data_IF_193552044046
#
_entry.id   IF_193552044046
#
_cell.length_a   1.000
_cell.length_b   1.000
_cell.length_c   1.000
_cell.angle_alpha   90.00
_cell.angle_beta   90.00
_cell.angle_gamma   90.00
#
_symmetry.space_group_name_H-M   'P 1'
#
loop_
_entity.id
_entity.type
_entity.pdbx_description
1 polymer ?
#
# COMPACT_ATOMS: atom_id res chain seq x y z
N UNK A 1 -0.66 -11.75 13.61
CA UNK A 1 -0.12 -12.78 12.75
C UNK A 1 -1.39 -13.87 11.81
N UNK A 2 -1.34 -13.74 10.55
CA UNK A 2 -2.19 -14.52 10.04
C UNK A 2 -1.44 -15.28 9.07
N UNK A 3 -1.70 -16.66 9.24
CA UNK A 3 -0.69 -17.75 8.36
C UNK A 3 -0.89 -18.89 9.18
N UNK A 4 -1.36 -20.16 8.62
CA UNK A 4 -1.45 -21.35 9.22
C UNK A 4 -0.83 -22.36 8.28
N UNK A 5 -1.60 -23.05 7.91
CA UNK A 5 -0.71 -23.95 6.18
C UNK A 5 -1.18 -23.36 5.43
N UNK A 6 -2.00 -22.50 4.80
CA UNK A 6 -2.29 -21.70 3.87
C UNK A 6 -2.90 -20.30 4.10
N UNK A 7 -2.14 -19.37 3.77
CA UNK A 7 -0.71 -19.43 3.45
C UNK A 7 0.07 -19.73 4.74
N UNK A 8 1.13 -20.40 4.69
CA UNK A 8 2.09 -20.89 5.48
C UNK A 8 2.39 -19.94 6.50
N UNK A 9 2.46 -20.08 7.61
CA UNK A 9 2.67 -19.05 8.82
C UNK A 9 4.19 -18.66 9.15
N UNK A 10 4.77 -17.57 8.55
CA UNK A 10 6.28 -17.08 9.17
C UNK A 10 6.59 -17.27 10.51
N UNK A 11 6.18 -18.14 11.18
CA UNK A 11 5.95 -19.21 12.17
C UNK A 11 6.52 -20.57 12.15
N UNK A 12 6.35 -20.75 11.21
CA UNK A 12 6.59 -22.20 11.04
C UNK A 12 8.09 -22.71 11.22
N UNK A 13 8.79 -21.21 10.78
CA UNK A 13 10.25 -21.75 10.35
C UNK A 13 10.69 -21.89 11.52
N UNK A 14 10.02 -21.28 12.94
CA UNK A 14 10.67 -21.46 13.84
C UNK A 14 11.10 -22.79 14.24
N UNK A 15 11.64 -23.27 15.33
CA UNK A 15 11.71 -24.60 16.33
C UNK A 15 10.28 -24.37 17.63
N UNK A 16 10.00 -25.55 17.59
CA UNK A 16 9.12 -25.26 18.69
C UNK A 16 9.90 -24.61 20.02
N UNK A 17 10.79 -25.10 20.37
CA UNK A 17 11.59 -24.69 21.56
C UNK A 17 11.35 -22.75 21.56
N UNK A 18 11.86 -22.07 20.45
CA UNK A 18 11.53 -20.75 20.54
C UNK A 18 10.56 -20.56 20.53
N UNK A 19 9.22 -20.89 19.65
CA UNK A 19 8.14 -20.59 19.92
C UNK A 19 7.63 -20.71 21.47
N UNK A 20 7.72 -22.03 22.12
CA UNK A 20 7.31 -22.28 23.67
C UNK A 20 7.80 -21.11 24.27
N UNK A 21 9.20 -20.42 24.35
CA UNK A 21 9.75 -19.93 25.16
C UNK A 21 9.63 -18.10 24.21
N UNK A 22 8.87 -17.92 23.51
CA UNK A 22 8.65 -16.26 23.00
C UNK A 22 7.36 -16.01 23.38
N UNK A 23 6.25 -16.81 23.33
CA UNK A 23 4.95 -16.62 23.70
C UNK A 23 4.61 -17.16 25.50
N UNK A 24 5.17 -17.93 25.86
CA UNK A 24 5.54 -18.53 27.26
C UNK A 24 4.54 -19.52 27.31
N UNK A 25 3.89 -19.82 26.43
CA UNK A 25 2.95 -21.39 25.96
C UNK A 25 3.28 -22.57 25.58
N UNK A 26 2.56 -23.44 26.12
CA UNK A 26 2.89 -25.16 25.57
C UNK A 26 2.84 -24.90 24.19
N UNK A 27 3.40 -26.22 23.62
CA UNK A 27 2.96 -26.25 21.95
C UNK A 27 1.96 -27.04 21.35
N UNK A 28 1.22 -27.46 22.15
CA UNK A 28 -0.18 -28.08 21.97
C UNK A 28 -1.33 -26.83 22.13
N UNK A 29 -0.76 -25.73 23.02
CA UNK A 29 -1.91 -24.96 22.99
C UNK A 29 -1.47 -23.50 21.44
N UNK A 30 -0.45 -23.74 21.38
CA UNK A 30 0.07 -22.64 20.03
C UNK A 30 -0.39 -23.62 18.93
N UNK A 31 -0.27 -24.75 18.46
CA UNK A 31 -0.22 -25.66 17.04
C UNK A 31 -1.78 -25.73 17.13
N UNK A 32 -3.12 -25.47 18.21
CA UNK A 32 -4.69 -25.22 18.33
C UNK A 32 -4.55 -24.20 17.69
N UNK A 33 -3.81 -22.61 17.58
CA UNK A 33 -4.20 -21.78 17.38
C UNK A 33 -3.64 -21.44 15.77
N UNK A 34 -2.54 -21.82 15.31
CA UNK A 34 -2.43 -21.99 14.00
C UNK A 34 -2.79 -22.95 13.03
N UNK A 35 -3.33 -24.05 13.57
CA UNK A 35 -4.09 -24.81 12.98
C UNK A 35 -5.38 -24.33 12.46
N UNK A 36 -5.82 -23.67 13.01
CA UNK A 36 -7.30 -22.64 13.12
C UNK A 36 -7.36 -22.16 12.15
N UNK A 37 -5.77 -21.92 11.35
CA UNK A 37 -6.04 -20.67 9.99
C UNK A 37 -5.93 -21.63 8.74
N UNK A 38 -6.61 -22.72 9.00
CA UNK A 38 -6.25 -23.87 7.73
C UNK A 38 -7.54 -23.25 6.69
N UNK A 39 -8.70 -22.63 6.86
CA UNK A 39 -9.23 -22.40 6.39
C UNK A 39 -9.59 -20.92 5.75
N UNK A 40 -8.86 -20.96 4.15
CA UNK A 40 -9.72 -19.25 3.60
C UNK A 40 -7.64 -18.82 2.89
N UNK A 41 -7.57 -18.94 2.00
CA UNK A 41 -6.27 -17.95 1.27
C UNK A 41 -5.93 -16.82 1.99
N UNK A 42 -5.18 -15.96 1.30
CA UNK A 42 -4.76 -14.52 1.61
C UNK A 42 -6.19 -13.95 1.37
N UNK A 43 -6.84 -13.89 0.76
CA UNK A 43 -7.88 -13.19 1.00
C UNK A 43 -9.44 -14.08 1.40
N UNK A 44 -10.00 -13.80 2.05
CA UNK A 44 -10.99 -14.30 2.84
C UNK A 44 -12.87 -13.87 2.90
N UNK A 45 -13.28 -14.39 2.80
CA UNK A 45 -15.00 -13.83 3.27
C UNK A 45 -15.06 -13.52 4.76
N UNK A 46 -15.45 -12.34 5.02
CA UNK A 46 -15.63 -12.04 6.02
C UNK A 46 -17.26 -11.81 6.56
N UNK A 47 -17.60 -11.81 7.65
CA UNK A 47 -19.37 -11.36 7.95
C UNK A 47 -19.57 -9.65 7.90
N UNK A 48 -20.36 -9.55 7.80
CA UNK A 48 -20.60 -7.76 8.16
C UNK A 48 -20.55 -7.14 9.35
N UNK A 49 -20.18 -8.29 10.29
CA UNK A 49 -20.55 -7.40 11.92
C UNK A 49 -18.68 -7.51 11.82
N UNK A 50 -17.98 -8.46 11.47
CA UNK A 50 -16.66 -8.20 11.68
C UNK A 50 -15.80 -7.42 10.90
N UNK A 51 -16.60 -7.05 9.42
CA UNK A 51 -15.75 -5.83 8.58
C UNK A 51 -16.38 -4.51 9.50
N UNK A 52 -17.62 -4.39 9.68
CA UNK A 52 -17.82 -3.42 10.98
C UNK A 52 -16.76 -2.93 11.81
N UNK A 53 -16.79 -3.75 12.57
CA UNK A 53 -16.14 -3.60 13.72
C UNK A 53 -14.33 -3.34 13.31
N UNK A 54 -13.60 -4.17 12.81
CA UNK A 54 -12.25 -3.41 11.80
C UNK A 54 -12.34 -2.27 11.37
N UNK A 55 -13.10 -1.83 10.75
CA UNK A 55 -13.61 -0.50 10.22
C UNK A 55 -13.54 0.45 10.88
N UNK A 56 -14.01 0.80 11.93
CA UNK A 56 -14.21 1.53 13.63
C UNK A 56 -12.48 2.09 13.44
N UNK A 57 -11.49 1.36 13.18
CA UNK A 57 -10.01 1.52 13.45
C UNK A 57 -9.67 2.63 12.72
N UNK A 58 -10.62 2.91 11.27
CA UNK A 58 -9.83 3.02 9.73
C UNK A 58 -9.90 4.70 9.84
N UNK A 59 -9.19 5.55 10.11
CA UNK A 59 -9.28 6.48 9.94
C UNK A 59 -9.90 7.51 8.75
N UNK A 60 -10.96 7.78 8.64
CA UNK A 60 -11.73 8.19 7.44
C UNK A 60 -10.73 9.62 6.94
N UNK A 61 -10.05 9.55 5.92
CA UNK A 61 -9.56 10.90 5.33
C UNK A 61 -9.36 11.66 6.53
N UNK A 62 -8.14 11.84 7.19
CA UNK A 62 -7.34 13.03 7.37
C UNK A 62 -7.72 13.13 8.59
N UNK A 63 -7.08 12.97 10.05
CA UNK A 63 -7.13 13.72 11.20
C UNK A 63 -6.55 12.64 12.29
N UNK A 64 -5.65 11.88 12.34
CA UNK A 64 -5.67 11.05 13.06
C UNK A 64 -4.84 10.19 13.11
N UNK A 65 -3.43 10.98 12.82
CA UNK A 65 -2.07 10.11 12.73
C UNK A 65 -0.56 10.47 13.35
N UNK A 66 -0.38 9.95 14.21
CA UNK A 66 1.03 10.28 15.10
C UNK A 66 1.84 11.35 13.95
N UNK A 67 2.47 11.80 14.12
CA UNK A 67 3.37 13.02 13.41
C UNK A 67 4.19 12.45 13.07
N UNK A 68 4.48 11.16 13.24
CA UNK A 68 5.75 10.31 12.99
C UNK A 68 6.18 10.35 11.27
N UNK A 69 7.53 10.01 10.94
CA UNK A 69 7.85 10.90 9.71
C UNK A 69 7.63 9.22 8.46
N UNK A 70 7.33 7.94 9.45
CA UNK A 70 6.62 6.73 8.38
C UNK A 70 5.09 6.36 8.32
N UNK A 71 4.44 7.21 9.00
CA UNK A 71 2.60 7.20 8.81
C UNK A 71 2.47 7.65 7.30
N UNK A 72 2.21 7.00 6.40
CA UNK A 72 1.94 7.25 5.10
C UNK A 72 0.33 7.32 5.18
N UNK A 73 0.10 8.88 4.86
CA UNK A 73 -1.36 9.13 4.90
C UNK A 73 -1.67 8.62 3.59
N UNK A 74 -3.05 8.02 3.09
CA UNK A 74 -3.08 7.97 1.88
C UNK A 74 -3.63 9.02 1.26
N UNK A 75 -3.22 9.60 -0.17
CA UNK A 75 -3.56 10.88 -0.61
C UNK A 75 -4.15 10.48 -2.00
N UNK A 76 -5.39 11.22 -2.23
CA UNK A 76 -6.56 11.29 -3.49
C UNK A 76 -5.37 11.25 -4.55
N UNK A 77 -5.09 10.96 -5.45
CA UNK A 77 -4.59 11.56 -6.90
C UNK A 77 -5.87 12.21 -7.64
N UNK A 78 -7.35 12.08 -7.31
CA UNK A 78 -8.15 13.00 -8.28
C UNK A 78 -8.75 13.83 -6.94
N UNK A 79 -8.40 14.19 -5.84
CA UNK A 79 -8.85 15.17 -4.96
C UNK A 79 -8.24 16.42 -5.45
N UNK A 80 -7.51 16.50 -6.49
CA UNK A 80 -7.02 17.50 -6.62
C UNK A 80 -7.12 18.01 -8.06
N UNK A 81 -6.65 19.22 -8.76
CA UNK A 81 -6.78 20.07 -10.19
C UNK A 81 -5.77 18.73 -10.97
N UNK A 82 -6.35 18.68 -12.02
CA UNK A 82 -5.54 17.92 -12.82
C UNK A 82 -4.38 18.80 -13.43
N UNK A 83 -2.80 17.80 -13.60
CA UNK A 83 -1.83 18.31 -14.22
C UNK A 83 -2.14 19.27 -15.28
N UNK A 84 -2.87 18.01 -16.08
CA UNK A 84 -3.22 18.63 -17.45
C UNK A 84 -4.57 17.87 -17.91
N UNK A 85 -5.03 18.76 -18.36
CA UNK A 85 -6.74 18.71 -18.62
C UNK A 85 -7.50 19.16 -20.17
N UNK A 86 -7.96 18.59 -21.02
CA UNK A 86 -8.94 18.70 -22.08
C UNK A 86 -9.98 18.15 -22.64
N UNK A 87 -10.67 18.72 -23.98
CA UNK A 87 -12.06 17.37 -24.31
C UNK A 87 -10.99 16.09 -24.53
N UNK A 88 -10.20 15.62 -24.41
CA UNK A 88 -9.44 14.50 -24.89
C UNK A 88 -9.24 13.38 -23.56
N UNK A 89 -8.98 14.26 -22.38
CA UNK A 89 -8.76 13.36 -21.36
C UNK A 89 -8.58 14.07 -19.86
N UNK A 90 -7.73 13.98 -18.85
CA UNK A 90 -7.15 14.38 -17.60
C UNK A 90 -5.74 13.60 -17.22
N UNK A 91 -4.79 14.09 -16.79
CA UNK A 91 -3.70 13.67 -16.07
C UNK A 91 -3.63 14.05 -14.73
N UNK A 92 -3.57 13.36 -13.55
CA UNK A 92 -3.56 13.68 -12.35
C UNK A 92 -2.27 13.01 -12.05
N UNK A 93 -1.07 13.86 -11.65
CA UNK A 93 0.32 13.19 -11.09
C UNK A 93 0.58 13.94 -9.61
N UNK A 94 0.98 12.46 -8.88
CA UNK A 94 1.57 12.92 -7.21
C UNK A 94 3.17 12.79 -7.54
N UNK A 95 3.80 13.96 -6.94
CA UNK A 95 5.58 13.50 -7.06
C UNK A 95 5.76 13.13 -5.95
N UNK A 96 7.46 13.55 -5.90
CA UNK A 96 7.68 13.48 -4.42
C UNK A 96 8.20 14.97 -3.34
N UNK A 97 7.90 15.91 -4.08
CA UNK A 97 7.25 17.26 -3.74
C UNK A 97 5.99 17.56 -2.94
N UNK A 98 4.81 17.03 -3.20
CA UNK A 98 3.86 16.51 -2.50
C UNK A 98 3.81 15.18 -1.33
N UNK A 99 4.82 14.11 -1.87
CA UNK A 99 4.52 13.18 -1.01
C UNK A 99 6.24 12.87 -0.43
N UNK A 100 6.42 12.78 0.89
CA UNK A 100 7.99 12.72 1.03
C UNK A 100 8.32 11.04 0.75
N UNK A 101 7.15 9.88 1.08
CA UNK A 101 7.60 8.85 0.59
C UNK A 101 8.28 8.54 -0.94
N UNK A 102 7.38 8.90 -1.82
CA UNK A 102 7.74 9.02 -3.42
C UNK A 102 8.98 9.92 -3.94
N UNK A 103 9.21 11.16 -3.02
CA UNK A 103 10.96 11.22 -2.94
C UNK A 103 11.73 10.37 -2.77
N UNK A 104 11.66 9.83 -1.56
CA UNK A 104 12.86 8.97 -0.85
C UNK A 104 12.83 7.67 -2.17
N UNK A 105 12.27 7.66 -2.66
CA UNK A 105 11.91 6.64 -3.55
C UNK A 105 11.99 6.58 -5.18
N UNK A 106 12.29 7.70 -5.66
CA UNK A 106 12.87 8.81 -6.63
C UNK A 106 11.62 8.20 -7.21
N UNK A 107 10.12 8.24 -6.48
CA UNK A 107 9.24 7.69 -7.60
C UNK A 107 8.26 8.62 -7.95
N UNK A 108 7.38 8.36 -9.22
CA UNK A 108 6.36 9.48 -9.37
C UNK A 108 4.82 8.80 -9.91
N UNK A 109 3.90 9.48 -9.68
CA UNK A 109 2.68 8.34 -9.62
C UNK A 109 1.35 9.18 -10.52
N UNK A 110 1.13 8.99 -11.38
CA UNK A 110 0.42 9.50 -12.68
C UNK A 110 -0.77 8.16 -12.54
N UNK A 111 -2.04 9.06 -12.92
CA UNK A 111 -3.31 8.65 -13.35
C UNK A 111 -3.72 9.47 -14.75
N UNK A 112 -3.91 8.79 -15.89
CA UNK A 112 -4.38 9.14 -17.31
C UNK A 112 -5.59 8.80 -17.16
N UNK A 113 -6.82 9.72 -17.67
CA UNK A 113 -7.82 9.10 -18.10
C UNK A 113 -8.12 9.77 -19.44
N UNK A 114 -7.93 8.84 -20.65
CA UNK A 114 -7.86 9.67 -22.09
C UNK A 114 -9.40 8.92 -22.33
N UNK A 115 -10.37 9.86 -22.96
CA UNK A 115 -11.63 9.56 -23.91
C UNK A 115 -11.65 8.86 -25.15
N UNK A 116 -12.37 7.70 -24.93
CA UNK A 116 -12.13 7.05 -26.15
C UNK A 116 -12.18 7.36 -27.38
N UNK A 117 -11.04 6.94 -28.13
CA UNK A 117 -11.04 7.55 -29.46
C UNK A 117 -9.68 8.68 -29.67
N UNK A 118 -8.89 8.89 -28.26
CA UNK A 118 -8.36 10.07 -28.34
C UNK A 118 -6.86 9.08 -28.31
N UNK A 119 -5.91 9.91 -28.65
CA UNK A 119 -4.12 9.67 -27.96
C UNK A 119 -3.55 10.29 -26.96
N UNK A 120 -2.54 9.85 -26.41
CA UNK A 120 -2.14 10.65 -25.42
C UNK A 120 -0.89 11.16 -26.64
N UNK A 121 -0.24 12.63 -26.65
CA UNK A 121 0.68 12.85 -27.83
C UNK A 121 2.00 12.57 -26.97
N UNK A 122 2.49 11.64 -28.14
CA UNK A 122 3.69 10.79 -27.87
C UNK A 122 5.25 11.54 -27.47
N UNK A 123 4.78 12.99 -27.38
CA UNK A 123 5.69 14.20 -26.87
C UNK A 123 5.68 14.69 -25.59
N UNK A 124 5.52 13.80 -24.70
CA UNK A 124 5.91 14.44 -23.18
C UNK A 124 7.59 13.81 -23.08
N UNK A 125 8.35 14.23 -23.24
CA UNK A 125 9.88 13.88 -23.16
C UNK A 125 9.79 15.00 -21.63
N UNK A 126 9.33 14.62 -20.44
CA UNK A 126 10.27 14.87 -18.87
C UNK A 126 11.29 15.71 -18.94
N UNK A 127 11.42 16.88 -19.20
CA UNK A 127 12.43 17.75 -19.16
C UNK A 127 13.22 17.70 -17.90
N UNK A 128 13.35 16.64 -17.81
CA UNK A 128 14.31 15.98 -16.53
C UNK A 128 15.80 15.70 -16.92
N UNK A 129 16.51 15.48 -17.37
CA UNK A 129 17.35 14.58 -17.88
C UNK A 129 18.48 15.29 -18.62
N UNK A 130 18.47 16.62 -19.14
CA UNK A 130 19.28 17.77 -19.93
C UNK A 130 20.19 18.26 -19.17
N UNK A 131 20.39 18.54 -17.23
CA UNK A 131 20.30 19.37 -16.62
C UNK A 131 22.22 18.96 -16.07
N UNK A 132 22.23 17.82 -16.71
CA UNK A 132 23.90 17.06 -16.08
C UNK A 132 24.96 16.91 -17.30
N UNK A 133 25.27 17.72 -18.28
CA UNK A 133 26.02 17.59 -19.00
C UNK A 133 26.23 19.31 -19.36
N UNK A 134 27.21 19.86 -18.43
CA UNK A 134 27.88 21.40 -18.49
C UNK A 134 29.24 20.27 -18.99
N UNK A 135 29.72 20.87 -19.96
CA UNK A 135 31.30 20.10 -20.67
C UNK A 135 31.95 21.30 -19.92
N UNK A 136 33.47 20.77 -19.40
CA UNK A 136 34.49 21.12 -18.54
C UNK A 136 35.04 22.43 -19.29
#
# INVERSE_FOLDING_TARGET
PVGGDRPESFFSAFSDDVLQAAFNTRREELEKVFERQREGGEITTAPEEQIRELSKSCSRGGGGGSGSEWEIKPSSLTGKSPYFSNNHGKLFELTGDECRHLKKLDLQIGLANITRGSNDCAELQHPRHQARRRPA
#
